data_IF_336946912602
#
_entry.id   IF_336946912602
#
_cell.length_a   1.000
_cell.length_b   1.000
_cell.length_c   1.000
_cell.angle_alpha   90.00
_cell.angle_beta   90.00
_cell.angle_gamma   90.00
#
_symmetry.space_group_name_H-M   'P 1'
#
loop_
_entity.id
_entity.type
_entity.pdbx_description
1 polymer ?
#
# COMPACT_ATOMS: atom_id res chain seq x y z
N UNK A 1 -2.03 8.08 6.09
CA UNK A 1 -2.67 7.55 4.88
C UNK A 1 -3.74 6.55 5.56
N UNK A 2 -4.27 6.37 4.86
CA UNK A 2 -6.50 6.13 5.43
C UNK A 2 -6.82 5.28 4.16
N UNK A 3 -7.83 4.51 4.50
CA UNK A 3 -8.66 3.76 3.24
C UNK A 3 -9.32 4.82 2.80
N UNK A 4 -8.90 4.86 1.21
CA UNK A 4 -9.88 5.24 0.37
C UNK A 4 -9.33 6.50 -0.04
N UNK A 5 -7.53 6.55 0.39
CA UNK A 5 -6.75 7.54 -0.18
C UNK A 5 -6.28 7.05 -0.91
N UNK A 6 -6.03 7.97 -2.42
CA UNK A 6 -5.12 7.60 -3.18
C UNK A 6 -3.71 7.87 -2.96
N UNK A 7 -2.88 6.98 -3.77
CA UNK A 7 -1.59 6.65 -3.74
C UNK A 7 -0.87 6.01 -4.72
N UNK A 8 0.22 5.50 -4.99
CA UNK A 8 1.04 5.51 -5.54
C UNK A 8 2.16 3.87 -4.86
N UNK A 9 1.27 3.00 -5.19
CA UNK A 9 2.45 2.37 -5.14
C UNK A 9 3.34 1.67 -6.50
N UNK A 10 4.38 1.02 -5.22
CA UNK A 10 5.79 1.08 -6.19
C UNK A 10 6.06 -0.12 -5.73
N UNK A 11 6.38 -1.18 -6.89
CA UNK A 11 6.39 -2.64 -6.97
C UNK A 11 7.97 -2.72 -6.53
N UNK A 12 8.19 -3.21 -5.84
CA UNK A 12 9.42 -3.27 -5.04
C UNK A 12 10.68 -4.65 -5.77
N UNK A 13 10.13 -5.37 -6.90
CA UNK A 13 10.34 -6.40 -7.80
C UNK A 13 10.51 -5.70 -8.89
N UNK A 14 9.66 -4.81 -9.60
CA UNK A 14 9.96 -4.20 -10.55
C UNK A 14 10.38 -2.86 -10.70
N UNK A 15 10.06 -1.99 -9.81
CA UNK A 15 10.39 -0.42 -9.16
C UNK A 15 9.41 0.18 -10.19
N UNK A 16 8.02 -0.53 -11.23
CA UNK A 16 7.27 0.14 -11.38
C UNK A 16 6.19 0.87 -10.13
N UNK A 17 5.55 2.27 -10.48
CA UNK A 17 4.90 2.66 -9.54
C UNK A 17 3.57 3.14 -10.49
N UNK A 18 2.47 2.60 -9.72
CA UNK A 18 1.35 2.51 -10.54
C UNK A 18 -0.03 3.59 -9.33
N UNK A 19 -0.66 3.70 -9.91
CA UNK A 19 -1.67 4.09 -8.73
C UNK A 19 -2.93 3.60 -8.42
N UNK A 20 -2.80 3.65 -7.09
CA UNK A 20 -3.50 2.32 -5.92
C UNK A 20 -4.37 3.41 -5.19
N UNK A 21 -5.24 2.78 -4.59
CA UNK A 21 -6.14 2.90 -3.74
C UNK A 21 -5.88 2.33 -2.49
N UNK A 22 -6.03 2.64 -1.08
CA UNK A 22 -5.95 1.69 0.05
C UNK A 22 -7.38 1.30 0.35
N UNK A 23 -7.42 0.83 0.26
CA UNK A 23 -8.86 -0.53 0.63
C UNK A 23 -9.04 -1.42 2.01
N UNK A 24 -7.66 -1.45 2.70
CA UNK A 24 -7.69 -1.63 3.84
C UNK A 24 -6.01 -1.20 5.33
N UNK A 25 -6.49 -1.17 5.97
CA UNK A 25 -4.81 -1.06 6.81
C UNK A 25 -5.21 -2.31 8.02
N UNK A 26 -3.87 -2.71 8.23
CA UNK A 26 -3.87 -4.23 8.71
C UNK A 26 -2.65 -3.45 10.48
N UNK A 27 -2.93 -3.37 11.32
CA UNK A 27 -1.83 -3.17 12.15
C UNK A 27 -1.74 -4.55 12.72
N UNK A 28 0.24 -4.57 12.67
CA UNK A 28 0.09 -6.08 13.21
C UNK A 28 1.38 -6.09 14.48
N UNK A 29 1.32 -4.77 14.96
CA UNK A 29 1.66 -4.28 16.49
C UNK A 29 2.70 -4.20 16.38
N UNK A 30 3.77 -4.71 17.78
CA UNK A 30 5.51 -4.79 17.50
C UNK A 30 5.47 -6.27 17.25
N UNK A 31 4.83 -7.47 16.72
CA UNK A 31 5.10 -8.73 16.38
C UNK A 31 6.21 -8.60 14.87
N UNK A 32 6.90 -8.99 14.96
CA UNK A 32 7.62 -9.77 14.09
C UNK A 32 8.08 -8.57 12.82
N UNK A 33 8.86 -7.30 13.69
CA UNK A 33 9.20 -6.48 12.81
C UNK A 33 7.87 -5.10 12.48
N UNK A 34 6.49 -5.55 12.92
CA UNK A 34 5.39 -4.87 13.23
C UNK A 34 5.44 -3.63 12.75
N UNK A 35 4.66 -2.96 12.91
CA UNK A 35 3.50 -1.77 11.64
C UNK A 35 2.88 -1.65 10.82
N UNK A 36 2.65 -1.27 9.83
CA UNK A 36 1.08 -0.56 9.44
C UNK A 36 1.42 -1.64 7.91
N UNK A 37 0.60 -2.49 7.72
CA UNK A 37 0.31 -2.85 5.83
C UNK A 37 -0.81 -2.45 5.34
N UNK A 38 -0.62 -1.82 4.48
CA UNK A 38 -1.85 -1.61 3.43
C UNK A 38 -2.15 -2.32 2.64
N UNK A 39 -3.52 -2.38 2.40
CA UNK A 39 -4.01 -3.15 1.27
C UNK A 39 -4.68 -2.00 0.31
N UNK A 40 -3.96 -1.94 -0.76
CA UNK A 40 -4.38 -1.20 -1.98
C UNK A 40 -4.60 -2.38 -3.19
N UNK A 41 -5.65 -1.42 -3.73
CA UNK A 41 -6.16 -1.74 -4.84
C UNK A 41 -5.67 -1.03 -6.38
N UNK A 42 -4.81 -1.78 -6.89
CA UNK A 42 -4.97 -0.89 -8.19
C UNK A 42 -6.21 -0.91 -9.33
N UNK A 43 -5.94 0.26 -10.42
CA UNK A 43 -6.62 0.31 -11.48
C UNK A 43 -7.31 -1.37 -12.18
N UNK A 44 -6.14 -1.92 -12.14
CA UNK A 44 -6.15 -2.97 -12.90
C UNK A 44 -7.17 -4.39 -12.23
N UNK A 45 -7.70 -3.85 -10.96
CA UNK A 45 -8.55 -4.68 -9.95
C UNK A 45 -7.59 -5.79 -9.11
N UNK A 46 -6.62 -5.28 -9.13
CA UNK A 46 -5.08 -6.34 -8.55
C UNK A 46 -5.34 -5.79 -6.80
N UNK A 47 -5.26 -6.66 -6.25
CA UNK A 47 -4.69 -6.29 -4.52
C UNK A 47 -3.30 -6.28 -4.22
N UNK A 48 -3.09 -5.44 -3.68
CA UNK A 48 -1.47 -5.85 -3.10
C UNK A 48 -1.09 -5.45 -1.91
N UNK A 49 -0.59 -5.87 -0.78
CA UNK A 49 -0.23 -5.68 0.19
C UNK A 49 1.11 -4.86 -0.01
N UNK A 50 1.12 -3.64 1.00
CA UNK A 50 2.65 -2.87 1.31
C UNK A 50 2.84 -1.96 2.29
N UNK A 51 4.00 -1.92 2.53
CA UNK A 51 4.30 -0.73 3.36
C UNK A 51 4.39 0.39 2.90
N UNK A 52 4.32 1.31 4.32
CA UNK A 52 4.23 2.87 3.86
C UNK A 52 5.41 3.19 2.96
N UNK A 53 6.89 2.22 3.31
CA UNK A 53 8.04 2.76 2.16
C UNK A 53 7.08 2.70 0.78
N UNK A 54 6.51 1.87 0.47
CA UNK A 54 6.30 1.32 -0.81
C UNK A 54 5.43 1.78 -1.42
N UNK A 55 4.99 2.95 -0.67
CA UNK A 55 3.34 4.04 -0.62
C UNK A 55 3.79 5.36 -0.71
N UNK A 56 3.00 6.26 -2.13
CA UNK A 56 3.46 8.02 -1.72
C UNK A 56 2.09 8.22 -2.04
N UNK A 57 2.21 9.26 -0.82
CA UNK A 57 0.53 10.44 -1.46
C UNK A 57 0.47 10.43 -2.99
N UNK A 58 -0.49 10.46 -3.12
CA UNK A 58 -1.22 11.17 -4.96
C UNK A 58 -1.27 11.99 -5.06
N UNK A 59 -1.16 12.75 -4.06
CA UNK A 59 -1.84 14.21 -4.35
C UNK A 59 -1.18 15.47 -5.06
#
# INVERSE_FOLDING_TARGET
>A
MKVNDQVQYTNPRTHVSVPAVITDITDLGKRRGGGLFYTVKTEAGKEHRARAASLQAAA
#
